data_IF_584806353949
#
_entry.id   IF_584806353949
#
_cell.length_a   1.000
_cell.length_b   1.000
_cell.length_c   1.000
_cell.angle_alpha   90.00
_cell.angle_beta   90.00
_cell.angle_gamma   90.00
#
_symmetry.space_group_name_H-M   'P 1'
#
loop_
_entity.id
_entity.type
_entity.pdbx_description
1 polymer ?
#
# COMPACT_ATOMS: atom_id res chain seq x y z
N UNK A 1 -6.20 56.17 -22.58
CA UNK A 1 -5.05 54.49 -22.98
C UNK A 1 -5.56 54.01 -21.69
N UNK A 2 -5.34 54.46 -20.41
CA UNK A 2 -5.62 54.29 -19.22
C UNK A 2 -6.80 53.03 -19.18
N UNK A 3 -8.53 53.21 -19.64
CA UNK A 3 -9.24 52.19 -19.64
C UNK A 3 -9.48 50.74 -19.81
N UNK A 4 -8.32 51.33 -21.54
CA UNK A 4 -7.87 49.84 -22.22
C UNK A 4 -7.06 49.06 -21.18
N UNK A 5 -5.92 49.21 -21.01
CA UNK A 5 -4.81 48.85 -19.79
C UNK A 5 -5.77 47.71 -18.75
N UNK A 6 -6.49 48.50 -18.23
CA UNK A 6 -7.71 47.82 -16.49
C UNK A 6 -8.21 46.87 -17.15
N UNK A 7 -8.96 46.75 -18.40
CA UNK A 7 -9.43 45.95 -18.93
C UNK A 7 -8.53 44.61 -19.14
N UNK A 8 -7.47 44.85 -20.20
CA UNK A 8 -6.78 43.92 -20.44
C UNK A 8 -6.05 42.95 -19.26
N UNK A 9 -5.43 44.21 -18.62
CA UNK A 9 -4.86 43.49 -17.37
C UNK A 9 -6.05 42.18 -16.60
N UNK A 10 -7.14 42.80 -16.47
CA UNK A 10 -7.93 42.11 -15.68
C UNK A 10 -8.83 40.61 -16.33
N UNK A 11 -8.24 40.90 -17.51
CA UNK A 11 -8.75 39.38 -18.62
C UNK A 11 -7.59 38.71 -17.95
N UNK A 12 -6.49 39.43 -17.96
CA UNK A 12 -5.08 38.20 -18.26
C UNK A 12 -5.08 37.41 -16.66
N UNK A 13 -5.59 38.62 -15.79
CA UNK A 13 -5.78 37.96 -14.73
C UNK A 13 -6.37 36.93 -14.08
N UNK A 14 -7.55 37.32 -14.86
CA UNK A 14 -8.80 36.03 -14.64
C UNK A 14 -8.34 34.57 -15.56
N UNK A 15 -7.71 34.91 -16.53
CA UNK A 15 -6.94 34.04 -17.55
C UNK A 15 -6.07 32.87 -16.56
N UNK A 16 -4.92 33.69 -16.02
CA UNK A 16 -4.05 33.23 -15.11
C UNK A 16 -4.67 32.69 -13.76
N UNK A 17 -5.77 33.12 -13.02
CA UNK A 17 -6.20 32.28 -11.50
C UNK A 17 -7.12 31.18 -12.93
N UNK A 18 -7.93 31.11 -14.01
CA UNK A 18 -8.82 30.06 -14.46
C UNK A 18 -7.69 29.14 -14.27
N UNK A 19 -6.71 28.90 -15.04
CA UNK A 19 -5.31 28.29 -15.50
C UNK A 19 -4.42 27.45 -14.33
N UNK A 20 -4.63 28.32 -12.68
CA UNK A 20 -3.83 27.61 -11.78
C UNK A 20 -5.31 26.97 -11.06
N UNK A 21 -6.50 27.36 -10.97
CA UNK A 21 -7.45 26.74 -10.56
C UNK A 21 -7.48 25.12 -11.16
N UNK A 22 -7.81 25.25 -12.46
CA UNK A 22 -7.38 23.83 -13.30
C UNK A 22 -6.22 23.25 -12.71
N UNK A 23 -4.53 23.77 -12.61
CA UNK A 23 -3.79 22.67 -12.25
C UNK A 23 -3.78 22.24 -10.61
N UNK A 24 -4.55 23.09 -10.29
CA UNK A 24 -4.89 22.76 -8.78
C UNK A 24 -5.86 21.74 -8.67
N UNK A 25 -6.60 21.48 -9.50
CA UNK A 25 -7.64 20.54 -9.74
C UNK A 25 -7.27 19.31 -9.42
N UNK A 26 -6.49 19.48 -11.01
CA UNK A 26 -5.66 18.39 -11.81
C UNK A 26 -4.67 17.76 -10.75
N UNK A 27 -4.17 18.33 -9.97
CA UNK A 27 -2.71 17.77 -9.06
C UNK A 27 -3.68 16.96 -7.91
N UNK A 28 -4.62 17.94 -7.40
CA UNK A 28 -5.45 17.10 -6.28
C UNK A 28 -5.99 16.01 -6.73
N UNK A 29 -6.60 15.75 -8.04
CA UNK A 29 -7.09 14.44 -8.79
C UNK A 29 -6.10 13.40 -8.66
N UNK A 30 -4.62 13.87 -9.27
CA UNK A 30 -3.92 13.06 -9.70
C UNK A 30 -3.19 12.50 -8.29
N UNK A 31 -2.97 12.85 -7.42
CA UNK A 31 -2.38 12.83 -5.76
C UNK A 31 -3.29 11.86 -5.31
N UNK A 32 -4.75 12.51 -5.64
CA UNK A 32 -5.53 11.22 -5.13
C UNK A 32 -5.18 9.61 -5.27
N UNK A 33 -5.54 9.80 -7.51
CA UNK A 33 -5.58 8.87 -7.93
C UNK A 33 -4.28 7.76 -7.37
N UNK A 34 -3.08 8.54 -7.39
CA UNK A 34 -1.23 7.93 -6.72
C UNK A 34 -1.25 7.13 -5.46
N UNK A 35 -2.30 7.83 -4.41
CA UNK A 35 -2.56 7.48 -3.09
C UNK A 35 -3.12 6.71 -2.81
N UNK A 36 -4.34 6.38 -3.64
CA UNK A 36 -5.41 5.26 -3.60
C UNK A 36 -4.61 4.03 -4.55
N UNK A 37 -3.86 3.93 -5.60
CA UNK A 37 -3.58 2.86 -6.10
C UNK A 37 -1.79 2.32 -5.33
N UNK A 38 -1.64 3.05 -4.36
CA UNK A 38 -0.37 2.83 -3.63
C UNK A 38 -1.22 2.13 -2.64
N UNK A 39 -2.17 2.68 -1.95
CA UNK A 39 -2.79 1.95 -0.78
C UNK A 39 -3.85 0.60 -1.32
N UNK A 40 -4.42 0.65 -2.74
CA UNK A 40 -4.97 -0.58 -3.28
C UNK A 40 -4.22 -1.29 -3.33
N UNK A 41 -2.52 -0.77 -4.10
CA UNK A 41 -1.78 -2.25 -4.57
C UNK A 41 -1.04 -2.63 -2.84
N UNK A 42 -0.88 -1.73 -1.80
CA UNK A 42 -0.85 -2.83 -0.36
C UNK A 42 -1.88 -3.41 0.08
N UNK A 43 -3.36 -2.99 -0.21
CA UNK A 43 -4.79 -3.59 0.21
C UNK A 43 -4.49 -5.46 0.68
N UNK A 44 -4.25 -5.74 -0.81
CA UNK A 44 -4.19 -7.72 0.04
C UNK A 44 -2.98 -7.88 1.09
N UNK A 45 -1.96 -7.42 0.63
CA UNK A 45 -1.09 -7.48 1.75
C UNK A 45 -1.16 -6.90 3.23
N UNK A 46 -1.56 -5.85 3.28
CA UNK A 46 -1.86 -4.94 4.57
C UNK A 46 -3.81 -5.82 5.54
N UNK A 47 -4.22 -6.61 4.39
CA UNK A 47 -5.23 -7.37 5.07
C UNK A 47 -4.94 -8.53 5.56
N UNK A 48 -4.40 -9.34 4.52
CA UNK A 48 -3.31 -10.21 4.90
C UNK A 48 -2.34 -10.39 6.51
N UNK A 49 -1.76 -9.07 6.30
CA UNK A 49 -1.14 -9.14 7.94
C UNK A 49 -1.52 -8.81 8.68
N UNK A 50 -3.22 -8.02 8.84
CA UNK A 50 -4.03 -7.51 9.61
C UNK A 50 -5.04 -9.37 10.05
N UNK A 51 -4.89 -9.59 9.12
CA UNK A 51 -5.42 -11.20 9.38
C UNK A 51 -4.57 -12.13 9.79
N UNK A 52 -3.44 -12.25 9.82
CA UNK A 52 -2.84 -13.27 10.50
C UNK A 52 -2.01 -12.59 11.74
N UNK A 53 -1.69 -11.07 11.93
CA UNK A 53 -1.39 -10.89 13.15
C UNK A 53 -2.83 -11.10 14.46
N UNK A 54 -4.03 -11.22 13.82
CA UNK A 54 -5.48 -11.09 14.49
C UNK A 54 -5.81 -12.69 14.85
N UNK A 55 -5.31 -13.12 14.06
CA UNK A 55 -5.05 -14.77 14.54
C UNK A 55 -3.22 -15.00 15.72
N UNK A 56 -2.63 -14.54 15.30
CA UNK A 56 -1.51 -14.65 16.52
C UNK A 56 -1.62 -14.45 17.72
N UNK A 57 -2.86 -13.50 17.60
CA UNK A 57 -3.03 -13.10 18.88
C UNK A 57 -4.17 -13.29 19.82
N UNK A 58 -5.03 -14.55 18.99
CA UNK A 58 -6.17 -15.21 19.34
C UNK A 58 -5.72 -16.31 19.23
N UNK A 59 -5.04 -17.28 18.32
CA UNK A 59 -4.10 -18.48 18.63
C UNK A 59 -2.49 -18.11 19.09
N UNK A 60 -2.30 -18.15 20.31
CA UNK A 60 -0.85 -17.66 21.39
C UNK A 60 -0.05 -18.95 20.37
N UNK A 61 0.53 -18.44 19.31
CA UNK A 61 1.32 -19.87 18.62
C UNK A 61 2.21 -19.85 19.71
N UNK A 62 2.42 -21.08 20.09
CA UNK A 62 3.58 -21.55 20.83
C UNK A 62 4.86 -21.61 20.57
N UNK A 63 5.92 -21.28 20.49
CA UNK A 63 7.07 -20.73 19.58
C UNK A 63 7.20 -22.07 19.07
N UNK A 64 7.38 -22.24 17.66
CA UNK A 64 7.26 -23.17 16.63
C UNK A 64 8.46 -24.04 17.41
N UNK A 65 8.46 -24.65 17.94
CA UNK A 65 10.00 -25.60 18.67
C UNK A 65 10.73 -25.93 17.22
N UNK A 66 11.83 -25.15 16.88
CA UNK A 66 12.69 -25.35 16.16
C UNK A 66 12.73 -26.97 15.93
N UNK A 67 12.31 -27.68 14.71
CA UNK A 67 12.27 -28.82 14.39
C UNK A 67 13.58 -29.50 13.70
N UNK A 68 14.57 -28.82 13.58
CA UNK A 68 15.79 -29.31 14.17
C UNK A 68 16.12 -29.16 15.13
N UNK A 69 16.40 -29.22 16.26
CA UNK A 69 16.73 -28.59 17.61
C UNK A 69 17.12 -30.11 18.13
N UNK A 70 18.68 -29.97 18.83
CA UNK A 70 19.07 -30.90 19.09
C UNK A 70 18.16 -31.87 20.05
N UNK A 71 18.14 -33.45 19.74
CA UNK A 71 17.56 -34.14 20.39
C UNK A 71 15.77 -34.44 20.13
N UNK A 72 15.27 -34.11 18.78
CA UNK A 72 14.21 -34.14 18.34
C UNK A 72 14.23 -35.23 17.13
N UNK A 73 13.69 -36.14 17.32
CA UNK A 73 13.22 -36.90 15.62
C UNK A 73 12.75 -36.10 14.57
N UNK A 74 13.41 -35.94 13.58
CA UNK A 74 13.18 -35.15 12.40
C UNK A 74 11.81 -35.86 12.00
N UNK A 75 10.61 -35.17 11.77
CA UNK A 75 9.56 -35.58 11.19
C UNK A 75 9.86 -36.52 9.78
N UNK A 76 9.68 -37.71 10.01
CA UNK A 76 10.03 -38.71 8.42
C UNK A 76 8.83 -37.85 7.43
N UNK A 77 9.38 -37.36 6.19
CA UNK A 77 8.65 -37.11 5.39
C UNK A 77 7.29 -38.36 5.21
N UNK A 78 6.29 -37.56 5.25
CA UNK A 78 4.77 -38.93 4.40
C UNK A 78 5.45 -39.53 3.10
N UNK A 79 5.66 -41.24 3.35
CA UNK A 79 6.36 -41.73 2.30
C UNK A 79 7.28 -42.45 2.42
N UNK A 80 8.40 -41.98 3.42
CA UNK A 80 9.78 -42.10 3.72
C UNK A 80 10.13 -43.69 4.05
N UNK A 81 10.14 -44.33 2.96
CA UNK A 81 10.48 -45.82 3.38
C UNK A 81 11.72 -46.11 4.28
N UNK A 82 11.51 -47.14 5.40
CA UNK A 82 12.75 -47.45 6.12
C UNK A 82 14.20 -47.61 5.76
N UNK A 83 15.14 -47.06 5.90
CA UNK A 83 16.09 -47.39 5.62
C UNK A 83 16.90 -48.70 6.14
N UNK A 84 17.25 -49.98 4.97
CA UNK A 84 17.60 -50.84 5.35
C UNK A 84 18.40 -51.06 6.35
N UNK A 85 18.63 -52.35 7.09
CA UNK A 85 19.70 -52.34 8.37
C UNK A 85 20.85 -52.80 8.09
#
# INVERSE_FOLDING_TARGET
>A
MLTGQLVTDGGALTSVAAVAAVALVAGAVAGALAGARLLGARAPAAVRSGVLRRRAFRTAFLPQRDPDARGRRRPRAPGAAPAAA
#
